data_IF_973502739565
#
_entry.id   IF_973502739565
#
_cell.length_a   1.000
_cell.length_b   1.000
_cell.length_c   1.000
_cell.angle_alpha   90.00
_cell.angle_beta   90.00
_cell.angle_gamma   90.00
#
_symmetry.space_group_name_H-M   'P 1'
#
loop_
_entity.id
_entity.type
_entity.pdbx_description
1 polymer ?
#
# COMPACT_ATOMS: atom_id res chain seq x y z
N UNK A 1 4.69 -7.26 5.30
CA UNK A 1 5.16 -5.47 5.39
C UNK A 1 4.51 -4.94 3.59
N UNK A 2 3.23 -4.46 3.86
CA UNK A 2 3.34 -4.31 2.13
C UNK A 2 2.97 -2.64 1.91
N UNK A 3 3.29 -1.76 1.11
CA UNK A 3 3.89 -0.66 0.99
C UNK A 3 2.30 0.14 1.01
N UNK A 4 1.24 -0.28 0.94
CA UNK A 4 0.28 0.40 1.95
C UNK A 4 0.48 1.04 3.09
N UNK A 5 1.32 0.44 4.32
CA UNK A 5 2.14 1.02 5.29
C UNK A 5 2.16 2.73 4.83
N UNK A 6 2.94 2.75 4.03
CA UNK A 6 2.80 4.45 3.49
C UNK A 6 1.88 4.97 3.49
N UNK A 7 0.88 4.77 3.24
CA UNK A 7 0.03 5.47 2.98
C UNK A 7 -0.31 6.87 3.86
N UNK A 8 -1.04 6.03 5.49
CA UNK A 8 -1.12 7.15 6.48
C UNK A 8 0.19 7.87 6.71
N UNK A 9 1.55 7.13 6.44
CA UNK A 9 2.34 7.93 6.78
C UNK A 9 3.30 9.54 5.62
N UNK A 10 2.70 8.80 4.48
CA UNK A 10 2.80 10.33 3.54
C UNK A 10 1.96 10.83 3.89
N UNK A 11 0.33 10.83 4.33
CA UNK A 11 -0.01 12.13 4.79
C UNK A 11 0.18 13.18 5.42
N UNK A 12 1.05 13.27 6.31
CA UNK A 12 1.55 14.47 7.09
C UNK A 12 2.93 14.92 6.15
N UNK A 13 3.34 13.91 5.63
CA UNK A 13 4.48 14.89 4.61
C UNK A 13 3.86 15.42 3.25
N UNK A 14 2.77 15.41 3.19
CA UNK A 14 2.15 16.01 1.78
C UNK A 14 1.37 17.10 2.73
N UNK A 15 1.04 17.32 3.64
CA UNK A 15 0.38 17.94 4.73
C UNK A 15 1.38 19.14 4.99
N UNK A 16 2.66 18.62 5.33
CA UNK A 16 3.70 19.43 5.50
C UNK A 16 4.12 20.48 4.32
N UNK A 17 4.19 19.63 3.09
CA UNK A 17 4.56 20.68 2.25
C UNK A 17 3.16 21.46 1.68
N UNK A 18 2.19 21.02 1.75
CA UNK A 18 1.01 22.14 1.63
C UNK A 18 0.84 23.04 2.54
N UNK A 19 1.22 22.96 3.39
CA UNK A 19 1.15 23.82 4.35
C UNK A 19 2.46 25.14 4.64
N UNK A 20 3.45 25.09 3.62
CA UNK A 20 4.41 25.87 3.23
C UNK A 20 3.84 26.66 2.63
N UNK A 21 2.96 25.88 1.33
CA UNK A 21 2.32 26.99 0.60
C UNK A 21 1.42 28.00 1.32
N UNK A 22 0.48 27.51 2.01
CA UNK A 22 -0.63 28.49 3.14
C UNK A 22 0.06 29.08 3.25
N UNK A 23 1.34 28.45 3.62
CA UNK A 23 1.99 29.77 4.91
C UNK A 23 2.24 31.04 3.95
N UNK A 24 2.99 31.05 2.50
CA UNK A 24 3.55 31.86 2.17
C UNK A 24 2.45 33.04 1.25
N UNK A 25 0.85 31.84 1.59
CA UNK A 25 -0.06 33.18 1.01
C UNK A 25 -0.77 34.06 2.60
N UNK A 26 -0.57 33.45 3.59
CA UNK A 26 -0.61 33.65 4.63
C UNK A 26 -1.06 35.37 5.08
N UNK A 27 -1.96 36.51 5.54
CA UNK A 27 -0.94 38.04 5.11
C UNK A 27 -1.24 37.93 6.53
N UNK A 28 -1.57 37.55 7.54
CA UNK A 28 -1.11 37.50 8.81
C UNK A 28 0.13 36.99 9.26
N UNK A 29 1.06 37.56 9.80
CA UNK A 29 2.66 37.07 9.86
C UNK A 29 2.87 36.12 11.10
N UNK A 30 1.77 36.27 11.75
CA UNK A 30 1.99 35.51 12.88
C UNK A 30 1.47 34.10 12.70
N UNK A 31 0.02 33.78 11.99
CA UNK A 31 -0.51 33.11 11.45
C UNK A 31 0.68 32.08 10.28
N UNK A 32 0.96 33.05 9.76
CA UNK A 32 2.06 32.54 8.82
C UNK A 32 3.42 31.73 9.00
N UNK A 33 3.32 32.21 10.42
CA UNK A 33 4.42 31.44 11.02
C UNK A 33 4.41 30.25 12.07
N UNK A 34 3.23 30.34 12.61
CA UNK A 34 2.43 29.48 13.15
C UNK A 34 2.28 27.70 12.03
N UNK A 35 1.79 28.22 10.93
CA UNK A 35 1.70 27.04 9.86
C UNK A 35 2.81 26.94 9.42
N UNK A 36 4.04 27.56 8.96
CA UNK A 36 5.22 27.10 9.33
C UNK A 36 6.10 26.16 9.67
N UNK A 37 5.55 26.36 11.14
CA UNK A 37 6.14 25.92 12.74
C UNK A 37 5.56 23.96 12.52
N UNK A 38 4.36 24.48 12.16
CA UNK A 38 3.42 23.30 12.16
C UNK A 38 3.82 22.37 11.04
N UNK A 39 4.37 22.93 9.94
CA UNK A 39 4.49 22.25 8.86
C UNK A 39 6.16 21.24 8.84
N UNK A 40 7.08 22.01 9.60
CA UNK A 40 8.47 21.19 9.88
C UNK A 40 8.35 20.61 11.03
N UNK A 41 6.95 20.30 11.95
CA UNK A 41 6.45 19.10 13.12
C UNK A 41 5.81 18.19 12.28
N UNK A 42 4.91 18.27 11.03
CA UNK A 42 4.56 17.49 10.41
C UNK A 42 6.06 16.44 9.31
N UNK A 43 6.63 17.59 9.19
CA UNK A 43 7.71 17.21 8.02
C UNK A 43 8.55 15.79 9.18
N UNK A 44 8.88 16.57 10.10
CA UNK A 44 9.76 15.28 11.26
C UNK A 44 8.90 14.34 12.09
N UNK A 45 7.70 14.61 11.59
CA UNK A 45 6.86 13.13 12.10
C UNK A 45 6.67 12.70 10.87
N UNK A 46 6.41 12.94 9.99
CA UNK A 46 5.87 12.03 8.68
C UNK A 46 7.38 11.58 8.03
N UNK A 47 8.51 12.22 7.79
CA UNK A 47 9.26 11.92 6.67
C UNK A 47 10.46 10.88 7.60
N UNK A 48 10.54 11.02 8.86
CA UNK A 48 11.84 9.43 9.38
C UNK A 48 10.79 8.45 9.78
N UNK A 49 9.58 8.75 10.02
CA UNK A 49 8.69 7.20 9.62
C UNK A 49 8.40 6.43 8.49
N UNK A 50 8.60 7.49 7.43
CA UNK A 50 8.68 6.88 5.75
C UNK A 50 9.93 6.10 6.04
N UNK A 51 10.98 6.88 6.02
CA UNK A 51 12.55 5.87 5.99
C UNK A 51 12.76 4.98 6.55
N UNK A 52 11.80 5.00 8.07
CA UNK A 52 12.27 3.55 8.77
C UNK A 52 11.27 2.21 7.67
N UNK A 53 10.03 2.93 7.13
CA UNK A 53 9.32 1.85 6.50
C UNK A 53 10.19 1.16 4.84
N UNK A 54 10.97 2.33 4.45
CA UNK A 54 11.55 1.94 2.98
C UNK A 54 12.58 1.21 3.34
N UNK A 55 13.69 1.72 4.86
CA UNK A 55 14.89 0.27 5.14
C UNK A 55 14.12 -1.00 5.09
N UNK A 56 13.14 -0.94 5.82
CA UNK A 56 12.35 -2.54 6.35
C UNK A 56 11.54 -3.12 5.09
N UNK A 57 11.09 -2.01 3.79
CA UNK A 57 10.54 -2.43 2.72
C UNK A 57 12.12 -3.21 2.15
N UNK A 58 12.89 -2.27 1.76
CA UNK A 58 14.37 -2.47 1.40
C UNK A 58 14.75 -4.07 1.54
N UNK A 59 14.68 -4.28 2.95
CA UNK A 59 15.39 -5.58 3.49
C UNK A 59 14.62 -6.42 2.95
N UNK A 60 12.64 -6.00 3.01
CA UNK A 60 12.17 -7.43 2.46
C UNK A 60 12.64 -7.93 1.14
N UNK A 61 12.64 -6.82 0.18
CA UNK A 61 13.11 -6.85 -1.14
C UNK A 61 14.24 -7.61 -1.23
N UNK A 62 15.07 -7.92 -0.51
CA UNK A 62 16.62 -8.30 -0.82
C UNK A 62 16.52 -9.59 0.02
N UNK A 63 15.41 -9.83 0.77
CA UNK A 63 15.49 -11.01 1.44
C UNK A 63 14.49 -12.28 0.68
N UNK A 64 12.93 -11.34 0.12
CA UNK A 64 12.19 -12.59 -0.62
C UNK A 64 11.71 -12.03 -2.20
N UNK A 65 11.69 -12.76 -2.68
CA UNK A 65 11.87 -12.80 -4.23
C UNK A 65 10.61 -11.38 -4.43
N UNK A 66 11.08 -10.95 -5.81
CA UNK A 66 10.59 -9.41 -6.06
C UNK A 66 9.05 -10.19 -6.26
N UNK A 67 8.22 -9.19 -5.85
CA UNK A 67 6.83 -9.56 -5.22
C UNK A 67 5.74 -10.12 -6.76
N UNK A 68 4.84 -11.22 -6.80
CA UNK A 68 4.03 -11.20 -8.06
C UNK A 68 3.67 -9.97 -8.73
N UNK A 69 3.10 -10.22 -10.16
CA UNK A 69 3.26 -9.34 -11.29
C UNK A 69 1.70 -8.16 -10.65
N UNK A 70 0.88 -8.61 -9.45
CA UNK A 70 -0.13 -7.98 -8.50
C UNK A 70 0.75 -6.51 -7.89
N UNK A 71 1.75 -6.36 -7.65
CA UNK A 71 2.04 -5.61 -6.61
C UNK A 71 3.52 -4.41 -7.68
N UNK A 72 3.29 -4.87 -8.81
CA UNK A 72 4.36 -3.47 -9.63
C UNK A 72 3.92 -1.89 -8.98
N UNK A 73 2.72 -1.83 -8.87
CA UNK A 73 2.24 -0.29 -8.14
C UNK A 73 3.22 -0.36 -7.37
N UNK A 74 3.42 -0.96 -6.53
CA UNK A 74 3.76 -0.77 -5.12
C UNK A 74 5.47 -0.64 -5.04
N UNK A 75 6.17 -1.18 -6.35
CA UNK A 75 7.47 -0.77 -6.54
C UNK A 75 7.51 0.78 -6.63
N UNK A 76 7.11 1.66 -7.25
CA UNK A 76 6.55 2.96 -7.07
C UNK A 76 6.36 3.85 -5.78
N UNK A 77 5.92 3.18 -4.88
CA UNK A 77 5.12 3.75 -3.95
C UNK A 77 6.37 4.37 -2.47
N UNK A 78 8.01 3.82 -2.61
CA UNK A 78 8.69 4.55 -2.27
C UNK A 78 9.17 5.78 -2.80
N UNK A 79 8.77 5.93 -4.42
CA UNK A 79 8.88 7.80 -4.81
C UNK A 79 8.17 8.37 -3.85
N UNK A 80 7.03 8.12 -3.52
CA UNK A 80 5.77 8.98 -2.90
C UNK A 80 6.44 10.00 -1.67
N UNK A 81 7.02 8.90 -1.06
CA UNK A 81 7.36 10.08 0.60
C UNK A 81 9.02 10.41 -0.26
N UNK A 82 9.99 10.52 -1.08
CA UNK A 82 11.16 10.90 -1.38
C UNK A 82 10.67 11.87 -2.36
N UNK A 83 9.95 12.17 -3.35
CA UNK A 83 9.54 12.93 -4.09
C UNK A 83 9.14 14.05 -3.35
N UNK A 84 7.95 13.95 -2.79
CA UNK A 84 7.55 14.68 -1.45
C UNK A 84 7.69 15.67 -0.61
N UNK A 85 8.76 14.40 -0.13
CA UNK A 85 9.69 14.74 1.47
C UNK A 85 11.09 15.91 0.09
N UNK A 86 11.35 15.91 -0.64
CA UNK A 86 12.46 16.26 -1.83
C UNK A 86 11.79 18.06 -1.74
N UNK A 87 10.46 18.01 -2.10
CA UNK A 87 9.48 19.34 -2.73
C UNK A 87 9.46 20.06 -1.11
N UNK A 88 9.03 19.10 0.07
CA UNK A 88 8.72 19.61 1.15
C UNK A 88 9.98 20.82 1.69
N UNK A 89 11.12 19.98 1.86
CA UNK A 89 12.03 20.64 2.03
C UNK A 89 12.39 21.61 1.14
N UNK A 90 12.33 21.81 0.43
CA UNK A 90 13.19 22.95 -0.56
C UNK A 90 11.70 24.05 -0.24
N UNK A 91 10.13 23.47 -0.27
CA UNK A 91 9.54 24.92 -0.12
C UNK A 91 9.53 25.11 1.08
N UNK A 92 9.55 23.93 2.05
CA UNK A 92 9.80 25.16 3.42
C UNK A 92 11.22 26.43 3.72
N UNK A 93 11.90 25.81 3.12
CA UNK A 93 12.99 26.60 2.99
C UNK A 93 13.16 27.55 2.06
N UNK A 94 12.33 27.55 1.31
CA UNK A 94 11.86 28.81 0.85
C UNK A 94 10.94 30.00 1.23
N UNK A 95 9.99 29.16 1.89
CA UNK A 95 8.31 30.22 2.64
C UNK A 95 9.59 30.63 3.90
N UNK A 96 10.71 30.29 4.65
CA UNK A 96 11.37 30.79 5.45
C UNK A 96 11.73 31.95 5.39
N UNK A 97 12.24 32.25 3.99
CA UNK A 97 13.09 33.69 3.59
C UNK A 97 12.22 34.43 3.52
N UNK A 98 11.40 34.46 3.64
CA UNK A 98 9.93 35.41 3.29
C UNK A 98 9.32 35.45 5.11
N UNK A 99 9.51 34.34 5.68
CA UNK A 99 8.40 34.48 7.47
C UNK A 99 9.31 35.14 8.12
N UNK A 100 10.60 34.61 8.07
CA UNK A 100 11.17 34.90 9.39
C UNK A 100 11.79 36.08 10.26
N UNK A 101 12.38 36.95 9.01
CA UNK A 101 12.67 38.25 9.04
C UNK A 101 11.34 39.33 9.68
N UNK A 102 10.08 38.69 8.88
CA UNK A 102 9.35 39.45 9.18
C UNK A 102 8.35 39.24 10.51
N UNK A 103 8.87 37.90 11.15
CA UNK A 103 8.20 37.75 12.46
C UNK A 103 9.32 38.25 13.45
N UNK A 104 10.27 38.48 13.10
CA UNK A 104 11.72 38.03 14.20
C UNK A 104 11.56 37.19 14.49
N UNK A 105 11.51 35.79 14.53
CA UNK A 105 11.48 34.54 14.51
C UNK A 105 13.04 34.60 14.85
N UNK A 106 13.43 33.58 15.86
CA UNK A 106 14.90 33.19 15.95
C UNK A 106 16.05 34.60 15.80
N UNK A 107 15.74 36.02 16.59
CA UNK A 107 16.97 36.88 16.92
C UNK A 107 18.65 36.17 16.93
N UNK A 108 19.06 35.31 16.35
CA UNK A 108 20.08 35.63 16.55
C UNK A 108 21.32 36.20 16.35
N UNK A 109 21.84 37.64 17.40
CA UNK A 109 22.01 38.37 17.49
C UNK A 109 23.89 37.70 17.11
N UNK A 110 23.46 38.77 15.45
CA UNK A 110 25.04 38.85 14.72
C UNK A 110 25.39 37.98 14.19
N UNK A 111 24.51 36.61 13.29
CA UNK A 111 24.79 36.08 11.98
C UNK A 111 24.30 36.81 11.17
N UNK A 112 25.07 36.94 10.56
CA UNK A 112 24.48 37.53 9.10
C UNK A 112 25.16 36.65 7.62
N UNK A 113 24.04 36.28 6.84
CA UNK A 113 22.70 35.89 7.16
C UNK A 113 22.01 35.33 7.69
N UNK A 114 20.73 36.37 8.24
CA UNK A 114 19.98 35.85 9.28
C UNK A 114 19.43 34.36 8.78
N UNK A 115 18.23 33.42 10.04
CA UNK A 115 18.01 31.92 10.06
C UNK A 115 17.29 31.65 8.55
N UNK A 116 16.85 32.24 7.89
CA UNK A 116 16.17 32.61 7.11
C UNK A 116 16.51 32.49 5.53
N UNK A 117 18.02 32.17 4.82
CA UNK A 117 18.77 31.73 3.88
C UNK A 117 19.83 30.63 4.48
N UNK A 118 20.11 30.30 5.48
CA UNK A 118 20.26 29.19 5.84
C UNK A 118 19.46 28.00 6.07
N UNK A 119 18.20 27.72 7.01
CA UNK A 119 16.97 27.36 6.49
C UNK A 119 16.83 27.01 4.75
N UNK A 120 16.94 27.69 3.71
CA UNK A 120 16.64 27.73 2.58
C UNK A 120 17.55 26.74 1.53
N UNK A 121 19.15 27.08 2.02
CA UNK A 121 20.32 26.38 1.71
C UNK A 121 20.19 25.12 2.00
N UNK A 122 19.94 24.71 3.35
CA UNK A 122 19.94 23.82 3.78
C UNK A 122 18.63 22.56 3.34
N UNK A 123 17.92 23.00 3.28
CA UNK A 123 16.59 22.61 2.65
C UNK A 123 16.51 22.41 0.82
N UNK A 124 17.37 23.44 0.37
CA UNK A 124 17.65 23.11 -1.07
C UNK A 124 18.56 21.69 -0.74
N UNK A 125 19.82 21.80 -0.28
CA UNK A 125 21.01 20.49 -0.56
C UNK A 125 20.22 19.34 0.84
N UNK A 126 19.03 19.23 1.19
CA UNK A 126 18.34 18.18 1.76
C UNK A 126 17.11 17.58 0.59
N UNK A 127 17.05 18.50 0.03
CA UNK A 127 15.77 17.85 -1.29
C UNK A 127 16.97 17.36 -2.61
N UNK A 128 17.81 17.74 -2.71
CA UNK A 128 18.44 17.31 -3.16
C UNK A 128 19.28 15.76 -3.01
N UNK A 129 19.78 15.60 -1.65
CA UNK A 129 20.13 14.67 -1.39
C UNK A 129 18.96 13.91 -1.30
N UNK A 130 17.82 13.57 -0.86
CA UNK A 130 16.48 13.04 -0.53
C UNK A 130 15.76 12.66 -2.36
N UNK A 131 16.14 13.77 -3.36
CA UNK A 131 15.69 13.86 -4.57
C UNK A 131 16.96 12.50 -5.29
N UNK A 132 18.07 12.67 -5.02
CA UNK A 132 18.95 11.53 -5.43
C UNK A 132 18.88 10.86 -5.22
N UNK A 133 18.28 10.01 -3.63
CA UNK A 133 18.21 8.76 -3.16
C UNK A 133 16.67 8.53 -3.96
N UNK A 134 15.85 8.92 -4.57
CA UNK A 134 14.63 8.65 -5.39
C UNK A 134 14.82 7.71 -6.63
N UNK A 135 16.04 8.22 -7.20
CA UNK A 135 16.49 7.56 -8.54
C UNK A 135 16.77 6.46 -8.92
N UNK A 136 17.17 5.90 -7.64
CA UNK A 136 17.62 4.32 -7.11
C UNK A 136 16.31 3.76 -7.26
N UNK A 137 15.22 4.62 -6.67
CA UNK A 137 13.99 3.45 -6.48
C UNK A 137 13.34 3.37 -7.88
N UNK A 138 13.27 4.55 -8.20
CA UNK A 138 13.02 5.09 -10.12
C UNK A 138 13.32 3.95 -10.76
N UNK A 139 14.69 3.74 -10.89
CA UNK A 139 15.53 2.64 -11.22
C UNK A 139 15.19 0.98 -11.28
N UNK A 140 14.37 0.73 -9.99
CA UNK A 140 14.08 -0.11 -9.49
C UNK A 140 12.69 -0.51 -10.38
N UNK A 141 11.93 0.52 -10.12
CA UNK A 141 10.46 0.69 -10.51
C UNK A 141 10.26 0.66 -12.50
N UNK A 142 11.20 1.07 -12.38
CA UNK A 142 11.47 1.03 -14.73
C UNK A 142 12.08 -0.53 -15.05
N UNK A 143 12.99 -0.74 -14.10
CA UNK A 143 13.41 -2.38 -14.54
C UNK A 143 12.28 -3.20 -14.39
N UNK A 144 11.52 -3.08 -13.15
CA UNK A 144 10.36 -4.14 -13.20
C UNK A 144 9.34 -3.93 -13.78
N UNK A 145 9.21 -2.82 -14.59
CA UNK A 145 7.92 -2.68 -15.63
C UNK A 145 8.79 -3.46 -16.95
N UNK A 146 10.02 -3.15 -17.24
CA UNK A 146 10.69 -3.51 -18.45
C UNK A 146 10.15 -5.40 -18.17
N UNK A 147 10.20 -5.52 -17.30
CA UNK A 147 10.59 -7.39 -17.26
C UNK A 147 9.19 -8.12 -16.97
N UNK A 148 7.84 -7.10 -16.97
CA UNK A 148 6.55 -7.51 -16.52
C UNK A 148 5.82 -6.72 -17.11
N UNK A 149 4.86 -7.87 -18.08
CA UNK A 149 3.25 -6.95 -19.06
C UNK A 149 2.73 -7.47 -17.48
N UNK A 150 1.56 -6.67 -17.45
CA UNK A 150 0.49 -6.57 -16.84
C UNK A 150 -0.79 -6.18 -17.32
N UNK A 151 -1.87 -6.41 -16.86
CA UNK A 151 -3.10 -5.89 -17.35
C UNK A 151 -3.29 -4.41 -16.81
N UNK A 152 -4.33 -4.00 -17.25
CA UNK A 152 -4.71 -2.64 -16.94
C UNK A 152 -5.54 -2.89 -15.39
N UNK A 153 -5.39 -2.35 -14.69
CA UNK A 153 -6.34 -2.79 -12.77
C UNK A 153 -6.36 -1.14 -12.27
N UNK A 154 -7.55 -1.29 -11.93
CA UNK A 154 -7.56 0.13 -10.53
C UNK A 154 -6.45 0.34 -10.23
N UNK A 155 -5.96 -0.51 -10.03
CA UNK A 155 -4.31 -0.18 -8.87
C UNK A 155 -3.57 0.73 -9.62
N UNK A 156 -3.74 1.22 -11.13
CA UNK A 156 -3.17 2.06 -12.18
C UNK A 156 -2.64 3.58 -11.25
N UNK A 157 -4.20 3.80 -10.64
CA UNK A 157 -3.82 5.11 -10.18
C UNK A 157 -3.09 5.17 -8.81
N UNK A 158 -2.50 4.04 -8.45
CA UNK A 158 -1.11 4.39 -7.33
C UNK A 158 0.09 4.10 -7.82
N UNK A 159 0.04 4.62 -9.10
CA UNK A 159 1.08 5.49 -10.04
C UNK A 159 1.27 6.96 -9.95
N UNK A 160 -0.20 7.46 -10.59
CA UNK A 160 0.03 8.88 -10.21
C UNK A 160 0.64 9.96 -9.13
N UNK A 161 0.31 9.57 -7.76
CA UNK A 161 0.46 10.09 -6.70
C UNK A 161 2.50 9.95 -6.59
N UNK A 162 2.91 9.02 -6.51
CA UNK A 162 4.26 8.78 -6.47
C UNK A 162 5.36 9.44 -7.72
N UNK A 163 5.05 9.30 -9.24
CA UNK A 163 5.36 9.88 -9.94
C UNK A 163 5.00 11.97 -10.25
N UNK A 164 3.96 12.07 -9.61
CA UNK A 164 3.73 13.46 -9.57
C UNK A 164 4.17 13.91 -8.60
N UNK A 165 4.51 13.61 -7.47
CA UNK A 165 4.97 14.02 -6.23
C UNK A 165 6.76 14.32 -6.90
N UNK A 166 7.34 13.08 -7.60
CA UNK A 166 8.98 12.91 -7.66
C UNK A 166 8.99 14.32 -8.70
N UNK A 167 7.75 14.54 -9.84
CA UNK A 167 8.20 15.39 -10.84
C UNK A 167 8.06 17.01 -10.35
N UNK A 168 6.90 16.95 -9.44
CA UNK A 168 7.13 18.07 -8.77
C UNK A 168 8.39 18.86 -8.36
N UNK A 169 8.77 17.67 -7.11
CA UNK A 169 10.50 17.94 -6.48
C UNK A 169 11.39 18.26 -7.86
N UNK A 170 11.06 17.51 -8.79
CA UNK A 170 12.35 17.73 -10.25
C UNK A 170 11.87 19.09 -10.48
N UNK A 171 10.87 19.49 -11.25
CA UNK A 171 10.33 20.73 -11.35
C UNK A 171 10.93 21.99 -10.29
N UNK A 172 10.59 21.78 -8.73
CA UNK A 172 11.15 23.05 -8.15
C UNK A 172 12.42 23.02 -7.82
N UNK A 173 13.05 21.93 -8.06
CA UNK A 173 14.52 21.86 -7.77
C UNK A 173 15.18 22.68 -9.63
N UNK A 174 14.48 22.21 -10.12
CA UNK A 174 14.71 23.03 -11.59
C UNK A 174 14.46 24.04 -11.97
N UNK A 175 13.82 25.03 -10.58
CA UNK A 175 13.53 26.50 -10.58
C UNK A 175 14.33 27.03 -9.80
N UNK A 176 15.24 26.75 -8.92
CA UNK A 176 16.27 26.74 -7.97
C UNK A 176 17.53 26.88 -8.79
N UNK A 177 17.92 26.02 -9.73
CA UNK A 177 19.32 25.95 -10.45
C UNK A 177 19.62 26.95 -11.46
N UNK A 178 20.24 27.81 -11.89
CA UNK A 178 20.30 27.19 -14.01
C UNK A 178 20.70 26.21 -14.53
N UNK A 179 20.10 25.30 -14.60
CA UNK A 179 20.40 23.79 -14.86
C UNK A 179 19.00 23.62 -15.97
N UNK A 180 19.25 23.52 -17.19
CA UNK A 180 18.68 23.46 -18.51
C UNK A 180 18.33 21.90 -18.19
N UNK A 181 19.41 20.71 -17.44
CA UNK A 181 19.32 19.55 -17.44
C UNK A 181 17.83 19.27 -16.61
N UNK A 182 17.37 20.07 -15.40
CA UNK A 182 16.30 19.92 -14.80
C UNK A 182 15.01 20.53 -14.69
N UNK A 183 15.42 21.52 -15.95
CA UNK A 183 14.07 22.17 -16.50
C UNK A 183 13.73 20.97 -17.69
N UNK A 184 14.61 20.35 -18.24
CA UNK A 184 14.19 19.23 -19.34
C UNK A 184 13.76 17.95 -18.64
N UNK A 185 14.05 17.28 -17.48
CA UNK A 185 13.84 16.49 -16.97
C UNK A 185 12.66 16.30 -16.06
N UNK A 186 12.41 17.67 -15.43
CA UNK A 186 11.03 18.16 -15.17
C UNK A 186 10.05 18.34 -15.96
N UNK A 187 10.02 18.88 -16.99
CA UNK A 187 9.15 18.39 -18.15
C UNK A 187 9.08 17.57 -18.69
N UNK A 188 9.85 16.20 -18.71
CA UNK A 188 10.02 15.10 -19.47
C UNK A 188 8.80 14.27 -18.38
N UNK A 189 9.10 14.20 -16.62
CA UNK A 189 8.38 13.45 -16.17
C UNK A 189 6.86 14.35 -15.98
N UNK A 190 7.17 15.66 -16.03
CA UNK A 190 5.38 16.15 -16.37
C UNK A 190 4.78 15.72 -17.47
N UNK A 191 5.14 15.28 -18.43
CA UNK A 191 4.20 15.21 -19.66
C UNK A 191 4.17 13.50 -19.59
N UNK A 192 5.48 12.50 -18.65
CA UNK A 192 4.94 11.13 -18.74
C UNK A 192 3.47 10.61 -17.34
N UNK A 193 4.24 11.90 -16.51
CA UNK A 193 2.92 11.71 -15.27
C UNK A 193 1.04 12.02 -16.01
N UNK A 194 1.26 13.28 -16.63
CA UNK A 194 0.20 13.62 -17.05
C UNK A 194 -0.36 12.25 -18.26
N UNK A 195 0.22 11.64 -19.38
CA UNK A 195 -0.05 10.59 -20.17
C UNK A 195 -0.59 9.58 -19.63
N UNK A 196 -0.05 9.05 -18.22
CA UNK A 196 -0.47 7.92 -17.67
C UNK A 196 -1.75 8.59 -16.68
N UNK A 197 -1.83 9.74 -16.34
CA UNK A 197 -3.31 10.01 -15.68
C UNK A 197 -4.22 10.07 -16.86
N UNK A 198 -4.12 10.73 -18.03
CA UNK A 198 -4.90 10.51 -19.03
C UNK A 198 -5.28 9.00 -19.30
N UNK A 199 -4.58 7.93 -19.47
CA UNK A 199 -4.48 6.61 -19.95
C UNK A 199 -5.48 6.16 -18.93
N UNK A 200 -4.90 6.29 -17.84
CA UNK A 200 -6.31 5.57 -16.38
C UNK A 200 -7.52 6.32 -16.28
N UNK A 201 -7.46 7.60 -16.62
CA UNK A 201 -8.62 8.40 -16.17
C UNK A 201 -9.75 7.67 -17.40
N UNK A 202 -9.04 7.71 -18.70
CA UNK A 202 -10.19 7.25 -19.88
C UNK A 202 -10.36 5.84 -19.37
N UNK A 203 -9.09 5.09 -18.79
CA UNK A 203 -9.55 3.13 -18.86
C UNK A 203 -10.45 3.28 -17.70
N UNK A 204 -10.75 3.54 -16.66
CA UNK A 204 -11.25 4.23 -15.68
C UNK A 204 -12.89 4.18 -16.14
N UNK A 205 -13.33 5.71 -17.12
CA UNK A 205 -14.51 6.12 -17.40
C UNK A 205 -14.94 4.95 -18.49
N UNK A 206 -14.48 4.25 -19.30
CA UNK A 206 -14.71 2.88 -19.87
C UNK A 206 -14.96 2.04 -19.28
N UNK A 207 -14.30 1.87 -18.53
CA UNK A 207 -14.49 0.50 -17.38
C UNK A 207 -15.98 0.97 -16.54
N UNK A 208 -16.18 2.24 -16.41
CA UNK A 208 -17.03 2.78 -15.52
C UNK A 208 -18.59 2.51 -16.23
N UNK A 209 -18.90 3.04 -17.55
CA UNK A 209 -19.24 3.34 -18.64
C UNK A 209 -19.47 1.79 -18.37
N UNK A 210 -19.09 0.68 -18.91
CA UNK A 210 -19.10 -0.67 -19.42
C UNK A 210 -19.56 -1.59 -18.25
N UNK A 211 -19.85 -1.01 -16.99
CA UNK A 211 -20.38 -1.72 -16.29
C UNK A 211 -18.91 -2.62 -15.69
N UNK A 212 -18.11 -2.81 -15.34
CA UNK A 212 -16.69 -3.51 -15.41
C UNK A 212 -16.13 -2.76 -14.41
N UNK A 213 -16.61 -1.72 -13.38
CA UNK A 213 -15.79 -0.98 -12.85
C UNK A 213 -16.10 -1.45 -11.21
N UNK A 214 -17.43 -1.70 -10.76
CA UNK A 214 -18.08 -2.40 -9.94
C UNK A 214 -17.76 -3.69 -9.67
N UNK A 215 -16.32 -4.59 -9.45
CA UNK A 215 -16.06 -5.49 -9.24
C UNK A 215 -15.41 -5.70 -8.05
N UNK A 216 -16.45 -5.77 -6.94
CA UNK A 216 -16.00 -6.02 -5.46
C UNK A 216 -15.46 -7.43 -5.45
N UNK A 217 -13.90 -7.64 -5.56
CA UNK A 217 -13.38 -8.82 -5.31
C UNK A 217 -13.81 -10.03 -3.90
N UNK A 218 -13.74 -8.55 -3.11
CA UNK A 218 -14.51 -9.26 -1.79
C UNK A 218 -15.72 -9.71 -1.95
N UNK A 219 -16.81 -9.47 -3.00
CA UNK A 219 -17.68 -10.05 -2.97
C UNK A 219 -17.91 -12.02 -3.57
N UNK A 220 -16.51 -11.78 -4.73
CA UNK A 220 -16.26 -13.43 -5.14
C UNK A 220 -15.77 -13.87 -4.35
N UNK A 221 -14.71 -13.26 -3.03
CA UNK A 221 -14.03 -13.93 -2.43
C UNK A 221 -15.07 -14.90 -1.25
N UNK A 222 -16.35 -13.72 -1.04
CA UNK A 222 -17.27 -14.37 0.30
C UNK A 222 -18.45 -15.36 -0.94
N UNK A 223 -18.43 -14.94 -2.28
CA UNK A 223 -19.27 -16.38 -3.06
C UNK A 223 -18.29 -17.51 -2.70
N UNK A 224 -17.64 -17.48 -3.28
CA UNK A 224 -16.57 -18.66 -3.45
C UNK A 224 -16.18 -19.39 -2.17
N UNK A 225 -16.29 -18.65 -0.91
CA UNK A 225 -16.45 -19.02 0.29
C UNK A 225 -17.70 -19.53 0.84
N UNK A 226 -18.72 -19.22 0.06
CA UNK A 226 -20.13 -19.65 0.87
C UNK A 226 -20.40 -20.69 -0.50
N UNK A 227 -20.04 -20.88 -1.25
CA UNK A 227 -20.08 -22.15 -2.57
C UNK A 227 -19.31 -23.40 -2.10
N UNK A 228 -18.19 -23.08 -1.63
CA UNK A 228 -17.37 -24.08 -0.24
C UNK A 228 -17.95 -24.58 0.31
N UNK A 229 -18.58 -24.11 1.31
CA UNK A 229 -19.46 -24.16 2.73
C UNK A 229 -20.09 -25.02 2.49
N UNK A 230 -21.03 -24.52 1.18
CA UNK A 230 -22.69 -25.39 0.93
C UNK A 230 -22.28 -26.93 0.23
N UNK A 231 -21.10 -26.50 -0.34
CA UNK A 231 -20.79 -28.21 -1.26
C UNK A 231 -20.15 -29.29 0.59
N UNK A 232 -19.62 -28.65 1.27
CA UNK A 232 -18.90 -29.56 2.23
C UNK A 232 -19.88 -29.99 3.24
N UNK A 233 -21.20 -28.78 3.55
CA UNK A 233 -22.04 -28.76 4.31
C UNK A 233 -23.17 -29.98 3.65
N UNK A 234 -23.73 -30.12 2.40
CA UNK A 234 -24.01 -31.23 1.40
C UNK A 234 -23.42 -32.42 1.65
N UNK A 235 -22.32 -32.46 1.21
CA UNK A 235 -21.04 -33.91 1.24
C UNK A 235 -20.96 -34.62 3.02
N UNK A 236 -21.05 -33.39 3.98
CA UNK A 236 -21.19 -34.18 5.52
C UNK A 236 -22.76 -34.58 5.67
N UNK A 237 -23.62 -34.12 5.24
CA UNK A 237 -25.05 -34.49 5.49
C UNK A 237 -25.40 -35.81 4.15
N UNK A 238 -24.79 -36.15 3.30
CA UNK A 238 -24.60 -37.02 2.10
C UNK A 238 -23.97 -38.46 3.18
N UNK A 239 -22.53 -37.86 3.41
CA UNK A 239 -21.99 -39.40 4.53
C UNK A 239 -22.90 -39.33 5.99
N UNK A 240 -23.68 -38.63 6.37
CA UNK A 240 -24.69 -38.74 7.20
C UNK A 240 -25.83 -39.75 7.29
N UNK A 241 -26.46 -39.62 6.30
CA UNK A 241 -27.31 -40.64 5.53
C UNK A 241 -26.84 -41.67 5.54
N UNK A 242 -25.70 -42.15 4.39
CA UNK A 242 -25.02 -43.44 4.18
C UNK A 242 -24.76 -43.99 5.48
N UNK A 243 -24.25 -43.43 6.63
CA UNK A 243 -23.95 -43.56 7.82
C UNK A 243 -25.45 -43.86 8.50
N UNK A 244 -26.44 -43.58 8.39
CA UNK A 244 -27.32 -43.88 8.72
C UNK A 244 -28.35 -45.10 8.34
N UNK A 245 -28.06 -44.79 7.16
CA UNK A 245 -28.88 -45.99 6.21
C UNK A 245 -28.14 -47.58 6.22
N UNK A 246 -26.68 -47.69 6.56
CA UNK A 246 -25.90 -48.36 6.35
C UNK A 246 -26.13 -49.46 8.18
N UNK A 247 -26.48 -48.42 9.16
CA UNK A 247 -27.09 -48.53 10.62
C UNK A 247 -27.99 -49.36 10.72
N UNK A 248 -29.34 -49.02 10.24
CA UNK A 248 -30.46 -49.83 9.49
C UNK A 248 -30.43 -50.47 9.23
N UNK A 249 -29.72 -51.11 7.73
CA UNK A 249 -29.04 -52.31 7.30
C UNK A 249 -28.74 -53.52 8.13
N UNK A 250 -27.59 -52.64 8.84
CA UNK A 250 -27.47 -53.58 10.11
C UNK A 250 -28.25 -54.07 11.09
N UNK A 251 -28.59 -53.32 11.39
CA UNK A 251 -29.96 -53.59 12.65
C UNK A 251 -31.06 -54.61 11.74
N UNK A 252 -31.10 -54.51 10.70
CA UNK A 252 -32.32 -55.41 10.07
C UNK A 252 -31.77 -56.66 9.90
N UNK A 253 -30.46 -56.50 9.46
CA UNK A 253 -30.05 -58.14 9.61
C UNK A 253 -29.70 -58.80 10.57
N UNK A 254 -29.85 -57.99 11.73
CA UNK A 254 -29.43 -58.41 12.85
C UNK A 254 -31.16 -59.70 13.89
N UNK A 255 -32.04 -58.99 13.60
CA UNK A 255 -33.42 -59.13 13.83
C UNK A 255 -33.92 -60.23 12.96
N UNK A 256 -33.55 -60.44 11.54
CA UNK A 256 -34.02 -61.26 10.87
C UNK A 256 -32.97 -62.87 11.30
N UNK A 257 -31.89 -62.91 11.86
CA UNK A 257 -31.13 -63.76 12.01
C UNK A 257 -31.19 -64.39 13.61
N UNK A 258 -31.84 -63.11 14.23
CA UNK A 258 -32.22 -63.67 15.73
C UNK A 258 -33.51 -63.95 16.39
N UNK A 259 -34.32 -64.40 14.89
CA UNK A 259 -36.01 -65.18 15.34
C UNK A 259 -35.75 -66.42 14.15
N UNK A 260 -34.21 -66.75 13.82
CA UNK A 260 -34.10 -68.30 13.58
C UNK A 260 -33.49 -69.10 14.03
N UNK A 261 -32.89 -68.12 15.10
CA UNK A 261 -31.60 -68.83 16.21
C UNK A 261 -32.53 -69.29 17.62
N UNK A 262 -33.44 -68.56 17.94
CA UNK A 262 -34.38 -68.67 19.00
C UNK A 262 -35.42 -70.17 19.21
N UNK A 263 -36.05 -70.05 17.85
CA UNK A 263 -36.69 -71.67 17.74
C UNK A 263 -35.73 -72.85 17.53
N UNK A 264 -34.73 -73.06 17.57
CA UNK A 264 -33.69 -74.25 17.42
C UNK A 264 -32.88 -74.41 18.82
N UNK A 265 -33.18 -73.75 19.91
CA UNK A 265 -32.09 -74.01 21.25
C UNK A 265 -33.49 -74.57 22.36
N UNK A 266 -34.56 -74.91 21.75
CA UNK A 266 -35.47 -75.55 23.00
C UNK A 266 -35.47 -77.13 22.95
N UNK A 267 -34.45 -77.68 22.03
CA UNK A 267 -34.42 -79.45 22.32
C UNK A 267 -32.74 -79.29 21.54
N UNK A 268 -32.41 -79.66 23.23
CA UNK A 268 -31.81 -81.15 23.52
C UNK A 268 -31.34 -80.70 25.23
N UNK A 269 -31.05 -82.24 25.91
CA UNK A 269 -30.74 -82.90 26.70
C UNK A 269 -30.60 -84.28 26.88
N UNK A 270 -29.70 -85.03 27.75
CA UNK A 270 -28.63 -84.34 28.48
C UNK A 270 -27.00 -85.91 28.15
N UNK A 271 -26.23 -85.34 28.97
CA UNK A 271 -25.38 -86.69 29.57
C UNK A 271 -23.97 -86.93 29.28
N UNK A 272 -23.20 -87.86 29.58
CA UNK A 272 -22.08 -88.34 29.83
C UNK A 272 -20.72 -87.51 29.79
N UNK A 273 -19.70 -88.02 30.42
CA UNK A 273 -19.49 -88.34 31.58
C UNK A 273 -18.20 -88.75 31.53
N UNK A 274 -17.51 -88.83 32.43
CA UNK A 274 -15.81 -89.34 32.76
C UNK A 274 -14.29 -89.56 32.35
N UNK A 275 -13.41 -89.07 32.92
CA UNK A 275 -12.13 -89.18 32.83
C UNK A 275 -10.99 -89.71 31.54
N UNK A 276 -9.69 -89.11 31.26
CA UNK A 276 -8.47 -89.36 32.58
C UNK A 276 -8.47 -87.80 32.42
#
# INVERSE_FOLDING_TARGET
MTATWLLPIVAPIVASASGSIVASALPNPQHALWTLLTSYILFGTGFPLAMIILAIYFQRLTIYKIPPREVIVSVFLPLGPLGQGSFALLNLGKTSLSILPTTHTLPLAGVSPGPGPILYTLGFILALIVWGFGLIWLSFALASIARSRFPFNMGWWGFTFPLGVYAVATVTIGSELPSTFFNILGTIFSICVTGLWMMVAVGTIKKALWGGLIFAPCLKDAEEAEREARECFEEKRRKKGEKEESRKNVGKNTNENGQGDAQRRMEFSPEDSSLV
#
